data_IF_404819476103
#
_entry.id   IF_404819476103
#
_cell.length_a   1.000
_cell.length_b   1.000
_cell.length_c   1.000
_cell.angle_alpha   90.00
_cell.angle_beta   90.00
_cell.angle_gamma   90.00
#
_symmetry.space_group_name_H-M   'P 1'
#
loop_
_entity.id
_entity.type
_entity.pdbx_description
1 polymer ?
#
# COMPACT_ATOMS: atom_id res chain seq x y z
N UNK A 1 -12.83 25.53 -7.75
CA UNK A 1 -11.76 24.99 -7.05
C UNK A 1 -11.82 23.71 -7.46
N UNK A 2 -10.40 23.50 -7.88
CA UNK A 2 -10.04 21.42 -8.75
C UNK A 2 -10.49 20.98 -7.37
N UNK A 3 -10.95 19.73 -7.27
CA UNK A 3 -10.80 19.14 -6.19
C UNK A 3 -10.45 17.64 -6.54
N UNK A 4 -9.48 17.66 -7.36
CA UNK A 4 -9.01 16.64 -8.17
C UNK A 4 -7.87 15.67 -7.74
N UNK A 5 -7.15 16.22 -6.87
CA UNK A 5 -5.54 16.24 -6.37
C UNK A 5 -5.56 15.32 -5.43
N UNK A 6 -6.88 14.90 -4.62
CA UNK A 6 -7.17 14.02 -3.34
C UNK A 6 -7.49 12.45 -3.69
N UNK A 7 -7.48 11.86 -4.85
CA UNK A 7 -7.65 10.65 -5.49
C UNK A 7 -6.24 10.17 -5.62
N UNK A 8 -5.30 10.96 -6.24
CA UNK A 8 -3.95 10.97 -6.28
C UNK A 8 -3.08 10.84 -5.58
N UNK A 9 -2.96 11.61 -4.13
CA UNK A 9 -2.40 11.97 -3.45
C UNK A 9 -2.80 10.57 -2.41
N UNK A 10 -3.61 9.91 -2.12
CA UNK A 10 -3.92 8.53 -1.34
C UNK A 10 -3.75 7.01 -1.52
N UNK A 11 -3.53 7.59 -3.55
CA UNK A 11 -2.82 6.50 -4.01
C UNK A 11 -1.25 6.23 -4.17
N UNK A 12 -0.52 7.65 -3.91
CA UNK A 12 0.70 8.00 -4.09
C UNK A 12 1.12 7.42 -2.53
N UNK A 13 0.43 7.69 -1.93
CA UNK A 13 0.40 7.12 -0.32
C UNK A 13 0.90 6.17 -0.12
N UNK A 14 -0.41 5.37 -0.61
CA UNK A 14 -0.46 4.11 -0.22
C UNK A 14 0.44 2.99 -1.38
N UNK A 15 0.86 3.38 -2.11
CA UNK A 15 2.32 3.04 -3.01
C UNK A 15 3.45 3.12 -2.57
N UNK A 16 3.56 4.33 -1.84
CA UNK A 16 4.77 4.58 -1.09
C UNK A 16 5.04 3.63 -0.01
N UNK A 17 3.70 3.36 0.74
CA UNK A 17 3.43 2.64 2.07
C UNK A 17 3.68 1.48 1.90
N UNK A 18 3.31 0.77 1.14
CA UNK A 18 3.40 -0.79 0.58
C UNK A 18 4.78 -0.75 0.14
N UNK A 19 5.32 -0.03 -0.79
CA UNK A 19 6.69 0.03 -1.15
C UNK A 19 7.91 -0.53 0.21
N UNK A 20 7.63 0.72 0.99
CA UNK A 20 8.32 0.88 2.38
C UNK A 20 8.07 -0.84 3.51
N UNK A 21 7.02 -0.70 3.27
CA UNK A 21 6.49 -2.30 3.85
C UNK A 21 7.56 -3.21 3.25
N UNK A 22 7.50 -3.61 2.13
CA UNK A 22 8.40 -4.10 1.27
C UNK A 22 9.61 -4.12 1.87
N UNK A 23 10.04 -3.04 1.91
CA UNK A 23 11.67 -2.71 2.11
C UNK A 23 11.68 -3.29 3.56
N UNK A 24 10.83 -3.22 4.09
CA UNK A 24 11.03 -3.16 5.92
C UNK A 24 11.48 -5.01 6.01
N UNK A 25 10.24 -5.75 5.35
CA UNK A 25 10.47 -7.35 5.23
C UNK A 25 11.80 -7.66 4.38
N UNK A 26 12.09 -7.11 3.69
CA UNK A 26 13.65 -7.84 2.87
C UNK A 26 14.77 -7.25 3.71
N UNK A 27 14.28 -6.47 5.08
CA UNK A 27 15.30 -5.52 6.16
C UNK A 27 15.51 -6.30 7.22
N UNK A 28 13.80 -7.10 7.72
CA UNK A 28 13.81 -7.98 8.24
C UNK A 28 14.28 -9.25 8.34
N UNK A 29 14.71 -9.57 6.98
CA UNK A 29 15.04 -10.60 6.67
C UNK A 29 16.99 -10.96 6.48
N UNK A 30 17.19 -10.16 6.44
CA UNK A 30 18.39 -9.48 6.41
C UNK A 30 19.09 -9.35 7.80
N UNK A 31 18.35 -9.17 8.77
CA UNK A 31 18.45 -8.78 10.24
C UNK A 31 18.36 -10.66 11.40
N UNK A 32 17.30 -11.37 10.38
CA UNK A 32 17.10 -12.21 10.67
C UNK A 32 15.77 -12.23 12.06
N UNK A 33 15.66 -11.14 12.05
CA UNK A 33 14.44 -10.92 12.88
C UNK A 33 12.79 -11.38 12.76
N UNK A 34 12.15 -12.64 12.71
CA UNK A 34 11.04 -12.64 12.43
C UNK A 34 10.12 -11.98 12.95
N UNK A 35 10.08 -11.16 14.10
CA UNK A 35 9.07 -10.35 14.56
C UNK A 35 8.71 -9.18 13.61
N UNK A 36 9.85 -8.47 12.94
CA UNK A 36 9.94 -7.30 11.92
C UNK A 36 8.98 -8.09 10.87
N UNK A 37 9.15 -9.16 9.97
CA UNK A 37 9.16 -9.80 9.02
C UNK A 37 7.49 -9.78 8.99
N UNK A 38 6.92 -10.46 10.40
CA UNK A 38 5.40 -11.24 10.67
C UNK A 38 4.72 -9.21 10.60
N UNK A 39 5.04 -8.24 11.67
CA UNK A 39 4.55 -7.22 12.01
C UNK A 39 4.57 -6.52 10.86
N UNK A 40 5.89 -6.44 9.61
CA UNK A 40 5.69 -5.44 8.47
C UNK A 40 4.55 -6.24 7.63
N UNK A 41 4.68 -7.93 7.14
CA UNK A 41 3.89 -8.75 6.96
C UNK A 41 2.18 -8.34 6.85
N UNK A 42 1.65 -7.76 8.15
CA UNK A 42 0.07 -7.81 8.19
C UNK A 42 -0.10 -5.95 8.14
N UNK A 43 0.69 -5.63 7.85
CA UNK A 43 0.94 -3.82 7.79
C UNK A 43 0.75 -4.07 6.02
N UNK A 44 1.84 -5.08 5.14
CA UNK A 44 1.53 -4.89 4.07
C UNK A 44 0.66 -5.49 3.67
N UNK A 45 0.01 -6.56 3.65
CA UNK A 45 -1.41 -7.52 3.69
C UNK A 45 -2.95 -6.10 4.04
N UNK A 46 -2.89 -5.43 4.65
CA UNK A 46 -3.87 -4.75 4.63
C UNK A 46 -3.92 -3.43 4.01
N UNK A 47 -2.42 -2.67 3.93
CA UNK A 47 -2.41 -1.51 3.08
C UNK A 47 -2.40 -2.12 1.17
N UNK A 48 -2.19 -3.36 1.24
CA UNK A 48 -2.41 -3.91 -0.10
C UNK A 48 -3.21 -4.23 -0.56
N UNK A 49 -4.59 -4.76 0.50
CA UNK A 49 -6.09 -4.85 0.42
C UNK A 49 -6.79 -3.36 0.02
N UNK A 50 -6.30 -2.26 0.54
CA UNK A 50 -6.71 -1.48 0.71
C UNK A 50 -6.37 -0.43 -0.82
N UNK A 51 -5.04 -0.80 -1.30
CA UNK A 51 -5.24 -0.15 -2.49
C UNK A 51 -5.27 -0.73 -3.86
N UNK A 52 -5.60 -2.08 -3.40
CA UNK A 52 -6.23 -2.90 -4.51
C UNK A 52 -7.96 -2.51 -4.37
N UNK A 53 -8.73 -2.21 -3.32
CA UNK A 53 -10.26 -1.81 -3.12
C UNK A 53 -9.83 -0.27 -3.92
N UNK A 54 -8.94 0.23 -4.10
CA UNK A 54 -9.57 1.61 -4.35
C UNK A 54 -8.88 1.67 -5.98
N UNK A 55 -7.96 0.47 -6.27
CA UNK A 55 -7.46 0.40 -7.85
C UNK A 55 -8.78 -0.01 -8.30
N UNK A 56 -9.80 -0.61 -7.89
CA UNK A 56 -10.42 -1.34 -8.45
C UNK A 56 -11.96 -0.17 -8.55
N UNK A 57 -12.11 0.08 -7.36
CA UNK A 57 -13.12 1.39 -7.60
C UNK A 57 -12.78 2.49 -8.43
N UNK A 58 -11.48 2.69 -8.61
CA UNK A 58 -11.29 3.52 -9.87
C UNK A 58 -11.53 3.00 -11.42
N UNK A 59 -10.90 2.21 -11.38
CA UNK A 59 -11.51 0.96 -12.30
C UNK A 59 -12.79 0.72 -13.25
N UNK A 60 -13.89 1.08 -12.06
CA UNK A 60 -15.41 0.29 -11.96
C UNK A 60 -15.56 1.92 -12.65
N UNK A 61 -15.37 3.47 -12.12
CA UNK A 61 -15.84 4.61 -12.98
C UNK A 61 -15.39 5.00 -14.05
N UNK A 62 -14.42 4.23 -14.44
CA UNK A 62 -13.76 4.18 -16.00
C UNK A 62 -14.83 3.87 -17.09
N UNK A 63 -15.46 2.80 -16.52
CA UNK A 63 -16.61 1.97 -17.36
C UNK A 63 -18.22 2.53 -17.30
N UNK A 64 -18.34 3.61 -16.83
CA UNK A 64 -19.64 4.18 -16.77
C UNK A 64 -19.72 5.60 -17.16
#
# INVERSE_FOLDING_TARGET
MPRSSTKDLSLKMLVVLTSGLGLWIAYGLLKGDWIIVLANSIGCALTATVLGCKIRDIRGEDSA
#
